data_IF_189092864003
#
_entry.id   IF_189092864003
#
_cell.length_a   1.000
_cell.length_b   1.000
_cell.length_c   1.000
_cell.angle_alpha   90.00
_cell.angle_beta   90.00
_cell.angle_gamma   90.00
#
_symmetry.space_group_name_H-M   'P 1'
#
loop_
_entity.id
_entity.type
_entity.pdbx_description
1 polymer ?
#
# COMPACT_ATOMS: atom_id res chain seq x y z
N UNK A 1 12.20 -0.99 -2.62
CA UNK A 1 13.64 -0.58 -3.51
C UNK A 1 13.68 -1.85 -4.44
N UNK A 2 13.66 -3.17 -3.89
CA UNK A 2 13.54 -4.22 -4.80
C UNK A 2 12.58 -4.77 -5.90
N UNK A 3 11.64 -4.42 -5.59
CA UNK A 3 10.61 -4.26 -6.83
C UNK A 3 10.66 -3.42 -7.91
N UNK A 4 11.33 -1.79 -7.48
CA UNK A 4 11.51 -0.92 -8.38
C UNK A 4 12.97 -1.26 -9.08
N UNK A 5 14.03 -1.93 -8.48
CA UNK A 5 14.93 -2.57 -9.46
C UNK A 5 14.59 -3.61 -10.48
N UNK A 6 13.65 -4.54 -10.50
CA UNK A 6 13.39 -5.62 -11.19
C UNK A 6 12.17 -4.90 -11.82
N UNK A 7 11.83 -3.76 -11.78
CA UNK A 7 11.09 -3.37 -13.30
C UNK A 7 11.66 -2.39 -13.59
N UNK A 8 12.58 -1.85 -13.13
CA UNK A 8 13.89 -1.58 -14.38
C UNK A 8 14.36 -2.65 -15.17
N UNK A 9 15.10 -3.65 -14.34
CA UNK A 9 15.17 -4.85 -14.89
C UNK A 9 14.53 -5.10 -15.88
N UNK A 10 13.14 -5.12 -16.12
CA UNK A 10 12.14 -5.34 -17.16
C UNK A 10 12.34 -4.66 -18.18
N UNK A 11 12.63 -3.40 -17.92
CA UNK A 11 12.42 -2.43 -19.14
C UNK A 11 10.79 -1.79 -18.89
N UNK A 12 10.24 -1.97 -18.08
CA UNK A 12 9.07 -0.91 -17.96
C UNK A 12 8.85 -0.10 -16.76
N UNK A 13 9.89 0.70 -16.55
CA UNK A 13 10.39 1.96 -15.98
C UNK A 13 11.86 2.32 -15.74
N UNK A 14 11.83 3.46 -15.79
CA UNK A 14 13.81 3.97 -15.60
C UNK A 14 13.76 4.14 -13.90
N UNK A 15 14.46 3.77 -13.15
CA UNK A 15 14.54 4.45 -11.77
C UNK A 15 15.55 5.30 -11.41
N UNK A 16 14.63 6.79 -11.56
CA UNK A 16 16.32 8.23 -11.48
C UNK A 16 16.56 8.32 -10.55
N UNK A 17 16.12 7.79 -9.45
CA UNK A 17 16.16 7.74 -8.02
C UNK A 17 15.50 8.22 -6.80
N UNK A 18 15.99 8.49 -5.39
CA UNK A 18 14.75 8.74 -4.56
C UNK A 18 14.86 10.10 -3.87
N UNK A 19 14.07 10.31 -3.49
CA UNK A 19 13.34 11.33 -2.75
C UNK A 19 13.54 11.11 -1.17
N UNK A 20 14.54 11.44 -0.32
CA UNK A 20 14.62 11.73 1.22
C UNK A 20 14.60 11.92 1.88
N UNK A 21 14.90 12.52 3.52
CA UNK A 21 15.13 13.12 4.01
C UNK A 21 16.44 13.56 4.27
N UNK A 22 17.27 14.43 4.23
CA UNK A 22 18.85 14.71 4.26
C UNK A 22 19.27 13.41 5.70
N UNK A 23 20.24 12.65 5.10
CA UNK A 23 20.77 11.50 5.84
C UNK A 23 22.12 11.14 5.87
N UNK A 24 22.92 10.31 6.25
CA UNK A 24 24.59 10.07 6.31
C UNK A 24 23.96 9.09 4.38
N UNK A 25 23.21 8.77 4.55
CA UNK A 25 22.85 7.40 3.38
C UNK A 25 22.95 8.59 1.88
N UNK A 26 23.79 8.34 0.69
CA UNK A 26 23.41 8.60 -0.32
C UNK A 26 22.90 7.81 -1.35
N UNK A 27 22.52 6.78 -0.77
CA UNK A 27 22.22 5.70 -1.90
C UNK A 27 21.29 4.68 -1.01
N UNK A 28 20.51 3.82 -1.45
CA UNK A 28 19.45 2.56 -1.18
C UNK A 28 19.72 1.48 -1.99
N UNK A 29 20.04 0.44 -2.19
CA UNK A 29 20.26 -0.73 -2.82
C UNK A 29 21.16 -0.12 -3.74
N UNK A 30 22.00 0.65 -4.02
CA UNK A 30 22.86 1.05 -5.49
C UNK A 30 22.19 2.56 -5.96
N UNK A 31 20.69 2.64 -5.75
CA UNK A 31 19.70 4.07 -6.14
C UNK A 31 20.57 5.31 -5.56
N UNK A 32 20.66 6.03 -6.39
CA UNK A 32 21.13 7.47 -5.63
C UNK A 32 20.14 8.19 -5.20
N UNK A 33 19.89 8.99 -3.27
CA UNK A 33 19.30 9.69 -3.10
C UNK A 33 19.61 11.26 -4.06
N UNK A 34 18.70 11.85 -4.60
CA UNK A 34 18.89 12.84 -5.87
C UNK A 34 18.33 14.07 -4.95
N UNK A 35 17.52 14.01 -4.24
CA UNK A 35 17.02 15.14 -2.43
C UNK A 35 16.14 14.62 -1.85
N UNK A 36 15.33 15.83 -1.17
CA UNK A 36 14.61 16.04 -0.24
C UNK A 36 13.27 16.20 -0.92
N UNK A 37 12.07 15.96 0.13
CA UNK A 37 10.75 16.11 -0.28
C UNK A 37 10.74 17.65 -0.77
N UNK A 38 11.27 18.53 -0.20
CA UNK A 38 10.84 20.04 -0.20
C UNK A 38 11.27 20.39 -2.09
N UNK A 39 12.47 19.53 -1.92
CA UNK A 39 13.14 19.84 -3.86
C UNK A 39 11.87 19.07 -4.65
N UNK A 40 11.19 18.26 -4.66
CA UNK A 40 10.35 17.27 -5.43
C UNK A 40 10.60 18.00 -6.86
N UNK A 41 9.93 19.15 -6.43
CA UNK A 41 9.27 19.96 -7.90
C UNK A 41 10.65 19.97 -8.89
N UNK A 42 11.61 20.49 -8.24
CA UNK A 42 13.03 21.29 -9.36
C UNK A 42 13.72 19.93 -9.51
N UNK A 43 13.60 18.77 -8.87
CA UNK A 43 14.28 17.31 -8.68
C UNK A 43 13.56 16.77 -10.07
N UNK A 44 12.05 16.68 -10.26
CA UNK A 44 10.92 16.09 -11.27
C UNK A 44 11.49 16.97 -12.39
N UNK A 45 11.76 17.99 -12.88
CA UNK A 45 12.26 19.04 -14.04
C UNK A 45 13.29 18.43 -14.13
N UNK A 46 14.26 18.43 -13.27
CA UNK A 46 15.87 18.48 -13.36
C UNK A 46 16.31 17.13 -14.32
N UNK A 47 15.24 16.62 -13.34
CA UNK A 47 15.77 14.70 -14.17
C UNK A 47 14.89 13.98 -15.27
N UNK A 48 13.81 14.86 -15.14
CA UNK A 48 12.63 14.56 -16.77
C UNK A 48 11.88 13.51 -16.25
N UNK A 49 11.63 13.15 -15.09
CA UNK A 49 10.76 12.35 -14.01
C UNK A 49 9.26 12.38 -14.61
N UNK A 50 8.68 11.42 -14.95
CA UNK A 50 7.36 11.51 -15.40
C UNK A 50 6.18 10.77 -14.21
N UNK A 51 6.49 10.08 -13.38
CA UNK A 51 6.03 9.49 -12.70
C UNK A 51 7.01 9.16 -11.14
N UNK A 52 5.84 8.81 -9.94
CA UNK A 52 6.32 8.66 -9.18
C UNK A 52 5.58 7.60 -7.90
N UNK A 53 6.36 6.59 -7.19
CA UNK A 53 5.91 5.85 -6.48
C UNK A 53 6.02 6.27 -5.01
N UNK A 54 5.13 6.21 -4.01
CA UNK A 54 5.45 6.03 -2.56
C UNK A 54 6.11 5.01 -1.99
N UNK A 55 7.29 5.07 -1.59
CA UNK A 55 8.07 3.70 -0.92
C UNK A 55 8.43 3.41 0.45
N UNK A 56 7.54 4.21 1.04
CA UNK A 56 7.23 3.97 2.75
C UNK A 56 6.10 3.18 2.80
N UNK A 57 6.24 2.75 3.92
CA UNK A 57 4.73 1.57 4.68
C UNK A 57 3.88 2.14 5.43
N UNK A 58 3.26 2.05 5.75
CA UNK A 58 1.74 2.22 6.99
C UNK A 58 2.75 1.56 7.97
N UNK A 59 3.02 2.35 9.12
CA UNK A 59 3.03 2.15 10.42
C UNK A 59 1.82 2.42 11.29
N UNK A 60 1.62 1.79 12.80
CA UNK A 60 0.83 2.03 13.17
C UNK A 60 -0.20 3.57 13.37
N UNK A 61 -1.52 3.74 12.63
CA UNK A 61 -1.81 4.81 12.68
C UNK A 61 -1.13 6.06 12.26
N UNK A 62 -0.49 5.34 10.73
CA UNK A 62 0.00 6.44 9.97
C UNK A 62 0.12 6.38 8.58
N UNK A 63 -1.10 6.11 8.16
CA UNK A 63 -1.58 6.72 7.06
C UNK A 63 -0.85 8.29 6.44
N UNK A 64 -1.17 8.88 7.54
CA UNK A 64 -1.15 10.29 7.05
C UNK A 64 0.14 10.66 6.41
N UNK A 65 1.30 10.57 6.54
CA UNK A 65 2.20 10.44 5.67
C UNK A 65 2.63 10.00 4.53
N UNK A 66 2.13 8.82 4.26
CA UNK A 66 2.02 7.99 2.93
C UNK A 66 1.08 9.21 2.11
N UNK A 67 0.12 9.37 2.63
CA UNK A 67 -1.36 10.02 2.29
C UNK A 67 -0.51 11.50 1.45
N UNK A 68 0.00 12.51 2.80
CA UNK A 68 0.29 13.67 2.11
C UNK A 68 1.94 13.12 1.06
N UNK A 69 2.86 12.41 0.92
CA UNK A 69 3.45 12.43 0.30
C UNK A 69 2.82 11.93 -1.46
N UNK A 70 1.96 11.30 -1.07
CA UNK A 70 1.32 10.94 -2.25
C UNK A 70 0.48 12.06 -3.07
N UNK A 71 0.52 13.08 -2.44
CA UNK A 71 -0.43 14.20 -2.99
C UNK A 71 0.56 15.49 -3.41
N UNK A 72 2.09 15.47 -2.77
CA UNK A 72 2.99 15.59 -2.60
C UNK A 72 3.56 15.76 -4.25
N UNK A 73 3.35 14.05 -4.44
CA UNK A 73 3.78 13.96 -6.06
C UNK A 73 2.93 14.09 -7.16
N UNK A 74 1.32 14.40 -6.57
CA UNK A 74 0.29 14.58 -8.13
C UNK A 74 0.51 16.23 -8.03
N UNK A 75 0.61 16.95 -6.83
CA UNK A 75 0.88 18.53 -7.02
C UNK A 75 1.97 18.80 -7.77
N UNK A 76 3.31 17.86 -7.96
CA UNK A 76 4.17 17.91 -8.33
C UNK A 76 4.24 17.78 -10.15
N UNK A 77 3.08 17.71 -10.21
CA UNK A 77 2.96 17.36 -11.86
C UNK A 77 3.35 15.79 -12.52
N UNK A 78 3.76 14.74 -11.02
CA UNK A 78 3.97 13.35 -11.23
C UNK A 78 2.79 12.31 -11.41
N UNK A 79 2.63 11.28 -12.33
CA UNK A 79 1.69 10.61 -12.74
C UNK A 79 1.91 9.52 -11.25
N UNK A 80 0.83 9.19 -10.66
CA UNK A 80 1.27 8.17 -9.85
C UNK A 80 1.56 6.33 -10.44
N UNK A 81 2.64 5.96 -10.30
CA UNK A 81 3.24 4.70 -10.85
C UNK A 81 2.46 3.18 -10.16
N UNK A 82 1.77 2.70 -10.63
CA UNK A 82 1.46 1.09 -10.21
C UNK A 82 2.79 -0.23 -10.45
N UNK A 83 2.97 -0.18 -8.82
CA UNK A 83 3.87 -1.17 -9.22
C UNK A 83 3.74 -1.80 -8.74
N UNK A 84 3.86 -3.58 -9.89
CA UNK A 84 3.49 -4.79 -9.76
C UNK A 84 5.02 -5.56 -9.71
N UNK A 85 5.41 -6.80 -8.30
CA UNK A 85 5.86 -7.58 -8.44
C UNK A 85 6.03 -8.41 -9.21
N UNK A 86 6.96 -8.99 -10.29
CA UNK A 86 6.59 -10.22 -11.68
C UNK A 86 6.41 -11.36 -10.66
N UNK A 87 6.36 -12.14 -9.44
CA UNK A 87 5.49 -12.85 -8.97
C UNK A 87 4.52 -12.77 -8.55
N UNK A 88 3.71 -11.47 -8.08
CA UNK A 88 2.57 -11.59 -7.64
C UNK A 88 1.13 -12.26 -8.71
N UNK A 89 0.40 -12.83 -8.43
CA UNK A 89 -0.71 -13.23 -9.08
C UNK A 89 -2.09 -12.44 -9.41
N UNK A 90 -2.17 -11.68 -10.61
CA UNK A 90 -3.43 -10.90 -10.45
C UNK A 90 -4.26 -11.20 -11.79
N UNK A 91 -5.33 -11.79 -10.82
CA UNK A 91 -6.58 -11.71 -12.07
C UNK A 91 -6.56 -10.52 -13.10
N UNK A 92 -7.03 -10.82 -14.43
CA UNK A 92 -7.00 -10.29 -15.73
C UNK A 92 -8.06 -9.58 -15.29
N UNK A 93 -9.33 -9.68 -14.68
CA UNK A 93 -10.86 -9.29 -14.01
C UNK A 93 -10.49 -8.49 -12.98
N UNK A 94 -9.31 -8.57 -12.07
CA UNK A 94 -9.23 -7.16 -10.98
C UNK A 94 -8.96 -5.96 -11.73
N UNK A 95 -8.83 -4.60 -10.88
CA UNK A 95 -8.56 -3.47 -11.31
C UNK A 95 -7.79 -3.06 -9.57
N UNK A 96 -6.44 -2.00 -10.29
CA UNK A 96 -5.16 -1.54 -9.20
C UNK A 96 -5.02 0.08 -9.75
N UNK A 97 -5.82 0.49 -8.71
CA UNK A 97 -5.27 2.18 -8.98
C UNK A 97 -4.16 2.73 -8.96
N UNK A 98 -4.45 4.41 -9.22
CA UNK A 98 -2.92 4.49 -9.27
C UNK A 98 -2.34 4.46 -8.02
N UNK A 99 -0.95 4.23 -8.10
CA UNK A 99 0.28 4.71 -7.52
C UNK A 99 0.17 3.40 -6.30
N UNK A 100 -0.72 2.31 -6.39
CA UNK A 100 -0.68 1.22 -6.07
C UNK A 100 0.56 0.36 -5.75
N UNK A 101 1.20 -0.10 -4.77
CA UNK A 101 2.06 -1.46 -4.95
C UNK A 101 1.87 -2.68 -4.57
N UNK A 102 2.10 -3.69 -5.20
CA UNK A 102 1.81 -5.20 -5.28
C UNK A 102 2.86 -5.99 -4.99
N UNK A 103 3.36 -6.22 -3.59
CA UNK A 103 4.47 -7.28 -3.55
C UNK A 103 4.53 -8.56 -4.08
N UNK A 104 5.72 -9.04 -4.42
CA UNK A 104 6.11 -10.52 -4.12
C UNK A 104 4.88 -11.43 -3.67
N UNK A 105 4.51 -12.16 -4.34
CA UNK A 105 4.16 -13.49 -4.31
C UNK A 105 2.19 -13.19 -3.69
N UNK A 106 1.93 -11.83 -3.94
CA UNK A 106 0.81 -11.18 -3.33
C UNK A 106 -0.48 -11.62 -4.45
N UNK A 107 -1.42 -12.39 -4.18
CA UNK A 107 -3.03 -13.13 -4.85
C UNK A 107 -3.84 -11.75 -4.94
N UNK A 108 -4.24 -11.30 -5.68
CA UNK A 108 -5.75 -10.84 -6.50
C UNK A 108 -6.28 -12.09 -7.00
N UNK A 109 -7.59 -11.93 -6.55
CA UNK A 109 -8.98 -13.38 -7.66
C UNK A 109 -9.64 -12.07 -8.45
N UNK A 110 -10.58 -12.67 -8.93
CA UNK A 110 -11.32 -11.89 -9.64
C UNK A 110 -12.31 -11.15 -9.35
N UNK A 111 -12.65 -10.03 -9.88
CA UNK A 111 -13.12 -8.71 -9.90
C UNK A 111 -12.97 -8.27 -7.96
N UNK A 112 -11.78 -8.33 -7.85
CA UNK A 112 -10.84 -7.14 -6.83
C UNK A 112 -10.88 -6.12 -7.03
N UNK A 113 -11.33 -5.06 -6.73
CA UNK A 113 -10.70 -3.58 -6.56
C UNK A 113 -9.95 -3.19 -5.85
N UNK A 114 -8.69 -2.64 -6.13
CA UNK A 114 -8.18 -1.78 -5.66
C UNK A 114 -8.12 -0.10 -5.81
N UNK A 115 -7.91 0.55 -4.74
CA UNK A 115 -8.19 2.18 -4.82
C UNK A 115 -6.53 2.75 -5.10
N UNK A 116 -6.48 4.32 -4.76
CA UNK A 116 -4.99 4.52 -5.28
C UNK A 116 -4.34 4.51 -4.07
N UNK A 117 -2.84 4.27 -4.47
CA UNK A 117 -1.84 4.62 -3.38
C UNK A 117 -2.34 3.56 -2.00
N UNK A 118 -2.76 1.80 -2.59
CA UNK A 118 -2.80 1.20 -1.38
C UNK A 118 -1.66 0.15 -1.62
N UNK A 119 -1.23 -0.65 -0.62
CA UNK A 119 0.30 -1.47 -0.50
C UNK A 119 -0.73 -2.85 0.03
N UNK A 120 -0.22 -3.69 -1.27
CA UNK A 120 -0.42 -4.88 -1.21
C UNK A 120 0.65 -5.86 -0.78
N UNK A 121 1.00 -6.22 0.17
CA UNK A 121 2.57 -6.37 1.09
C UNK A 121 2.01 -8.02 0.50
N UNK A 122 3.46 -8.21 0.80
CA UNK A 122 4.39 -9.68 0.50
C UNK A 122 3.84 -10.98 0.93
N UNK A 123 3.08 -11.64 -0.44
CA UNK A 123 2.20 -12.92 0.27
C UNK A 123 0.56 -12.62 0.44
N UNK A 124 0.06 -11.22 0.44
CA UNK A 124 -1.29 -10.99 0.86
C UNK A 124 -1.76 -11.72 -0.09
N UNK A 125 -3.39 -12.23 0.26
CA UNK A 125 -4.14 -13.18 -0.65
C UNK A 125 -5.14 -12.28 -0.52
N UNK A 126 -5.81 -11.73 -1.13
CA UNK A 126 -7.33 -11.42 -1.41
C UNK A 126 -8.32 -12.12 -2.62
N UNK A 127 -9.46 -12.73 -1.98
CA UNK A 127 -10.10 -13.68 -2.51
C UNK A 127 -11.32 -12.41 -3.54
N UNK A 128 -11.99 -13.39 -4.43
CA UNK A 128 -12.85 -12.57 -4.70
C UNK A 128 -14.01 -11.83 -4.73
N UNK A 129 -14.22 -10.40 -5.51
CA UNK A 129 -15.41 -9.71 -5.26
C UNK A 129 -15.08 -8.38 -3.92
N UNK A 130 -13.47 -8.39 -3.40
CA UNK A 130 -13.06 -7.77 -2.66
C UNK A 130 -12.75 -6.50 -2.83
N UNK A 131 -13.06 -5.31 -2.45
CA UNK A 131 -12.60 -4.00 -2.65
C UNK A 131 -11.88 -3.66 -0.81
N UNK A 132 -10.70 -3.16 -1.39
CA UNK A 132 -9.36 -2.53 -0.49
C UNK A 132 -9.52 -0.89 -1.06
N UNK A 133 -9.96 0.07 -0.36
CA UNK A 133 -9.82 1.46 -0.47
C UNK A 133 -8.81 2.09 -0.21
N UNK A 134 -8.71 3.24 -0.99
CA UNK A 134 -7.58 4.09 -1.11
C UNK A 134 -6.78 4.25 -0.02
N UNK A 135 -5.46 4.23 -0.06
CA UNK A 135 -4.34 4.25 1.33
C UNK A 135 -4.19 3.22 1.97
N UNK A 136 -4.89 2.17 1.56
CA UNK A 136 -5.17 1.20 2.58
C UNK A 136 -4.03 -0.08 2.65
N UNK A 137 -3.92 -0.70 3.67
CA UNK A 137 -2.29 -1.30 3.70
C UNK A 137 -2.54 -2.77 3.92
N UNK A 138 -2.60 -3.49 3.39
CA UNK A 138 -2.28 -5.59 3.64
C UNK A 138 -1.29 -5.34 3.43
N UNK A 139 -0.75 -6.13 5.32
CA UNK A 139 0.49 -6.05 5.56
C UNK A 139 0.72 -7.17 5.04
N UNK A 140 2.10 -8.04 5.13
CA UNK A 140 2.47 -9.22 4.70
C UNK A 140 1.53 -10.49 5.23
N UNK A 141 1.25 -11.58 4.09
CA UNK A 141 0.57 -12.66 5.10
C UNK A 141 -0.67 -12.46 5.25
N UNK A 142 -1.79 -11.24 5.22
CA UNK A 142 -2.80 -11.05 5.30
C UNK A 142 -3.76 -11.60 4.60
N UNK A 143 -4.58 -12.41 4.55
CA UNK A 143 -5.65 -12.78 3.90
C UNK A 143 -7.29 -12.03 4.18
N UNK A 144 -8.16 -12.37 3.39
CA UNK A 144 -8.95 -11.52 2.78
C UNK A 144 -9.96 -12.55 2.61
N UNK A 145 -11.21 -13.13 2.67
CA UNK A 145 -11.78 -14.27 2.18
C UNK A 145 -12.63 -13.55 1.27
N UNK A 146 -13.77 -14.02 0.50
CA UNK A 146 -14.66 -13.28 -0.65
C UNK A 146 -15.33 -11.98 0.06
N UNK A 147 -15.42 -11.38 -0.79
CA UNK A 147 -16.84 -9.76 -0.68
C UNK A 147 -16.13 -9.11 0.45
N UNK A 148 -14.63 -9.14 1.26
CA UNK A 148 -14.64 -7.99 2.48
C UNK A 148 -14.51 -6.40 1.81
N UNK A 149 -14.94 -6.07 2.33
CA UNK A 149 -14.24 -4.88 2.02
C UNK A 149 -13.54 -3.90 3.38
N UNK A 150 -12.08 -3.05 2.71
CA UNK A 150 -11.17 -2.63 3.41
C UNK A 150 -11.50 -1.04 3.17
N UNK A 151 -11.36 -0.22 4.12
CA UNK A 151 -11.77 1.00 4.17
C UNK A 151 -10.77 1.86 3.90
N UNK A 152 -10.68 3.25 3.83
CA UNK A 152 -9.96 4.28 3.16
C UNK A 152 -8.71 4.60 4.52
N UNK A 153 -7.55 3.95 4.43
CA UNK A 153 -6.47 3.95 5.08
C UNK A 153 -6.46 3.27 6.06
N UNK A 154 -7.26 1.81 6.20
CA UNK A 154 -7.29 1.28 6.88
C UNK A 154 -5.84 -0.21 6.92
N UNK A 155 -5.47 -0.20 7.66
CA UNK A 155 -4.42 -1.42 8.22
C UNK A 155 -5.11 -2.74 8.85
N UNK A 156 -4.30 -3.70 7.69
CA UNK A 156 -4.81 -5.18 7.97
C UNK A 156 -3.21 -5.94 8.33
N UNK A 157 -3.23 -6.42 9.55
CA UNK A 157 -1.95 -6.44 9.78
C UNK A 157 -1.23 -7.79 9.34
N UNK A 158 -0.21 -7.91 9.69
CA UNK A 158 0.95 -9.12 9.16
C UNK A 158 0.39 -10.46 9.86
N UNK A 159 -0.17 -11.75 8.77
CA UNK A 159 -0.59 -12.66 8.98
C UNK A 159 -2.62 -12.74 9.73
N UNK A 160 -3.26 -11.73 9.27
CA UNK A 160 -4.33 -11.35 9.87
C UNK A 160 -5.08 -11.86 8.53
N UNK A 161 -6.44 -12.96 9.53
CA UNK A 161 -7.11 -13.40 8.14
C UNK A 161 -8.59 -12.50 8.57
N UNK A 162 -9.42 -12.45 7.72
CA UNK A 162 -10.76 -11.53 7.44
C UNK A 162 -11.72 -12.67 7.14
N UNK A 163 -12.87 -12.59 7.70
CA UNK A 163 -13.82 -13.70 7.41
C UNK A 163 -14.61 -13.19 6.08
N UNK A 164 -15.43 -13.78 5.33
CA UNK A 164 -16.05 -13.77 3.82
C UNK A 164 -16.78 -12.16 4.51
N UNK A 165 -17.37 -11.21 3.50
CA UNK A 165 -18.20 -10.26 3.68
C UNK A 165 -18.22 -9.29 4.60
N UNK A 166 -16.98 -9.48 5.13
CA UNK A 166 -16.72 -8.35 6.27
C UNK A 166 -16.26 -7.07 5.97
N UNK A 167 -16.88 -6.00 6.49
CA UNK A 167 -16.30 -4.70 6.44
C UNK A 167 -15.36 -4.00 7.69
N UNK A 168 -14.39 -3.80 7.07
CA UNK A 168 -13.30 -2.97 8.20
C UNK A 168 -13.14 -1.58 7.92
N UNK A 169 -13.69 -0.83 8.56
CA UNK A 169 -13.79 0.48 8.63
C UNK A 169 -12.23 1.37 8.36
N UNK A 170 -12.86 2.29 7.49
CA UNK A 170 -12.03 3.82 7.31
C UNK A 170 -10.40 3.88 8.11
N UNK A 171 -9.35 4.04 7.98
CA UNK A 171 -8.50 4.11 9.32
C UNK A 171 -8.81 3.17 10.41
N UNK A 172 -9.16 2.09 10.00
CA UNK A 172 -9.37 0.80 11.22
C UNK A 172 -7.82 0.23 11.24
N UNK A 173 -7.60 -0.30 12.23
CA UNK A 173 -6.45 -1.35 12.42
C UNK A 173 -6.76 -2.62 12.92
N UNK A 174 -6.81 -3.42 12.04
CA UNK A 174 -6.84 -4.72 12.35
C UNK A 174 -4.94 -5.40 12.84
N UNK A 175 -5.08 -5.73 14.18
CA UNK A 175 -3.67 -6.30 14.84
C UNK A 175 -2.88 -7.75 13.91
N UNK A 176 -1.87 -7.47 13.97
CA UNK A 176 -1.25 -8.74 13.79
C UNK A 176 -1.57 -10.19 14.12
N UNK A 177 -1.73 -11.08 13.00
CA UNK A 177 -2.40 -12.20 13.34
C UNK A 177 -3.86 -12.49 14.03
N UNK A 178 -4.75 -11.44 13.85
CA UNK A 178 -5.87 -11.14 14.50
C UNK A 178 -6.89 -11.98 13.45
N UNK A 179 -8.15 -12.66 13.94
CA UNK A 179 -8.89 -13.28 12.85
C UNK A 179 -10.56 -12.81 13.25
N UNK A 180 -10.70 -12.05 11.89
CA UNK A 180 -11.66 -11.14 12.09
C UNK A 180 -12.72 -11.77 11.25
N UNK A 181 -13.86 -11.83 12.55
CA UNK A 181 -15.25 -12.50 12.20
C UNK A 181 -16.21 -11.43 12.25
N UNK A 182 -15.92 -9.87 12.83
CA UNK A 182 -17.04 -8.98 12.72
C UNK A 182 -16.69 -7.92 11.50
N UNK A 183 -17.83 -6.88 12.03
CA UNK A 183 -17.21 -6.00 11.16
C UNK A 183 -16.58 -5.07 12.00
N UNK A 184 -15.52 -4.40 11.53
CA UNK A 184 -14.62 -3.27 12.69
C UNK A 184 -14.96 -1.70 12.48
N UNK A 185 -15.30 -0.88 13.34
CA UNK A 185 -15.85 0.36 13.11
C UNK A 185 -14.71 0.95 12.55
N UNK A 186 -14.48 2.28 12.28
CA UNK A 186 -13.85 3.19 11.14
C UNK A 186 -13.03 3.67 12.40
N UNK A 187 -11.53 3.98 12.58
CA UNK A 187 -10.68 4.35 13.41
C UNK A 187 -10.27 3.58 14.51
N UNK A 188 -11.13 2.12 14.90
CA UNK A 188 -11.44 1.58 16.16
C UNK A 188 -9.96 0.35 15.59
N UNK A 189 -9.44 -0.25 16.43
CA UNK A 189 -8.72 -1.32 16.63
C UNK A 189 -8.90 -2.44 17.07
N UNK A 190 -8.74 -3.24 16.33
CA UNK A 190 -9.12 -4.73 16.91
C UNK A 190 -7.95 -5.41 17.14
N UNK A 191 -7.86 -6.95 17.93
CA UNK A 191 -6.79 -7.89 17.89
C UNK A 191 -7.59 -9.21 18.51
N UNK A 192 -6.89 -10.23 18.39
CA UNK A 192 -7.01 -11.65 18.92
C UNK A 192 -7.62 -12.23 18.41
N UNK A 193 -8.16 -13.77 18.33
CA UNK A 193 -8.62 -14.64 17.95
C UNK A 193 -9.66 -15.31 18.56
N UNK A 194 -11.04 -15.11 18.42
CA UNK A 194 -11.34 -13.77 17.29
C UNK A 194 -10.88 -12.83 17.85
N UNK A 195 -10.95 -11.79 16.75
CA UNK A 195 -10.05 -10.67 16.93
C UNK A 195 -11.73 -9.84 17.82
N UNK A 196 -11.29 -9.06 19.03
CA UNK A 196 -11.87 -8.03 19.65
C UNK A 196 -11.41 -6.59 19.96
N UNK A 197 -12.59 -5.56 19.85
CA UNK A 197 -12.38 -4.07 20.32
C UNK A 197 -11.11 -4.06 21.39
N UNK A 198 -9.82 -3.16 20.91
CA UNK A 198 -8.88 -2.61 21.83
C UNK A 198 -9.05 -1.72 21.86
N UNK A 199 -9.12 -1.14 20.91
CA UNK A 199 -9.00 0.75 20.92
C UNK A 199 -10.75 0.94 20.17
N UNK A 200 -11.61 1.94 20.93
CA UNK A 200 -12.62 2.31 20.18
C UNK A 200 -11.76 3.55 19.39
N UNK A 201 -12.19 4.32 18.48
CA UNK A 201 -12.18 5.96 17.75
C UNK A 201 -12.36 6.77 18.82
N UNK A 202 -11.18 7.60 18.90
CA UNK A 202 -11.04 8.36 20.10
C UNK A 202 -12.18 9.93 18.97
N UNK A 203 -13.14 9.94 19.68
CA UNK A 203 -14.02 11.06 19.68
C UNK A 203 -13.32 12.63 19.33
#
# INVERSE_FOLDING_TARGET
>A
MDLLQLIQARGEAELLGLVAEPGAETHVLGAPIVGSDAALVSLATTLGATHFVVAIGTIRGGATLRMRLFEMGEAAGLLPFVAIHPTAVVSAHATIGPGSVVMAGAVLQARVHVGRNAILNTRCSIDHDCIVEDHAHLAPGSVLSGGVRVGIAAHVGTGAAVMQNICIGSGATVAAGATVVRNCAPYATIAGTPARLVHAAQS
#
